data_IF_979984820283
#
_entry.id   IF_979984820283
#
_cell.length_a   1.000
_cell.length_b   1.000
_cell.length_c   1.000
_cell.angle_alpha   90.00
_cell.angle_beta   90.00
_cell.angle_gamma   90.00
#
_symmetry.space_group_name_H-M   'P 1'
#
loop_
_entity.id
_entity.type
_entity.pdbx_description
1 polymer ?
#
# COMPACT_ATOMS: atom_id res chain seq x y z
N UNK A 1 0.98 5.28 -7.74
CA UNK A 1 2.22 5.88 -7.33
C UNK A 1 3.53 5.56 -8.08
N UNK A 2 4.64 5.95 -7.46
CA UNK A 2 5.65 5.54 -8.25
C UNK A 2 6.98 4.83 -7.46
N UNK A 3 6.97 3.58 -8.35
CA UNK A 3 8.36 3.29 -7.09
C UNK A 3 9.76 2.97 -7.44
N UNK A 4 11.02 3.88 -7.31
CA UNK A 4 12.36 4.38 -7.83
C UNK A 4 13.36 3.69 -7.43
N UNK A 5 14.16 3.47 -8.52
CA UNK A 5 15.59 2.65 -8.16
C UNK A 5 16.73 3.62 -8.81
N UNK A 6 17.77 4.10 -8.19
CA UNK A 6 18.63 4.48 -8.86
C UNK A 6 19.61 3.65 -8.97
N UNK A 7 20.18 3.64 -10.27
CA UNK A 7 21.47 2.58 -10.58
C UNK A 7 22.84 3.68 -10.79
N UNK A 8 23.73 3.29 -10.17
CA UNK A 8 25.07 4.26 -9.62
C UNK A 8 25.73 3.26 -10.60
N UNK A 9 26.84 3.93 -11.69
CA UNK A 9 27.93 3.30 -12.04
C UNK A 9 28.80 4.29 -11.45
N UNK A 10 29.95 3.42 -10.82
CA UNK A 10 31.40 4.30 -10.17
C UNK A 10 32.53 3.59 -11.32
N UNK A 11 32.25 3.00 -12.35
CA UNK A 11 33.18 2.63 -13.20
C UNK A 11 33.63 3.46 -14.42
N UNK A 12 35.29 3.61 -14.97
CA UNK A 12 35.50 4.42 -15.88
C UNK A 12 34.68 3.89 -17.40
N UNK A 13 34.04 3.15 -17.27
CA UNK A 13 33.45 2.83 -18.78
C UNK A 13 31.94 3.12 -18.57
N UNK A 14 31.50 3.01 -19.82
CA UNK A 14 29.72 3.16 -20.47
C UNK A 14 28.92 1.76 -20.18
N UNK A 15 28.46 1.08 -19.20
CA UNK A 15 27.93 -0.02 -18.98
C UNK A 15 25.89 0.05 -19.40
N UNK A 16 26.22 -1.16 -20.54
CA UNK A 16 24.81 -1.50 -20.80
C UNK A 16 24.16 -2.39 -19.63
N UNK A 17 22.88 -2.06 -19.02
CA UNK A 17 22.47 -2.81 -18.28
C UNK A 17 21.49 -3.00 -18.40
N UNK A 18 20.74 -4.10 -18.44
CA UNK A 18 19.28 -5.31 -18.16
C UNK A 18 18.65 -5.04 -17.00
N UNK A 19 17.72 -3.99 -16.55
CA UNK A 19 17.22 -4.40 -15.02
C UNK A 19 15.99 -4.79 -15.15
N UNK A 20 15.86 -5.55 -14.20
CA UNK A 20 14.24 -6.47 -14.22
C UNK A 20 13.72 -5.73 -12.94
N UNK A 21 12.50 -5.63 -12.21
CA UNK A 21 11.47 -5.12 -11.52
C UNK A 21 10.50 -6.18 -11.37
N UNK A 22 10.52 -7.01 -10.35
CA UNK A 22 9.20 -8.06 -10.00
C UNK A 22 8.34 -7.19 -8.49
N UNK A 23 7.62 -7.38 -8.74
CA UNK A 23 6.49 -6.91 -7.66
C UNK A 23 5.46 -7.94 -7.22
N UNK A 24 5.11 -8.23 -5.94
CA UNK A 24 4.40 -8.66 -5.08
C UNK A 24 3.34 -8.06 -4.36
N UNK A 25 2.48 -8.50 -4.77
CA UNK A 25 1.12 -7.91 -3.78
C UNK A 25 0.84 -5.69 -3.85
N UNK A 26 1.70 -5.77 -5.71
CA UNK A 26 1.53 -4.42 -6.13
C UNK A 26 1.62 -4.87 -7.74
N UNK A 27 1.02 -4.38 -8.52
CA UNK A 27 1.19 -4.09 -9.70
C UNK A 27 1.84 -2.98 -10.46
N UNK A 28 2.39 -3.23 -11.51
CA UNK A 28 2.91 -2.27 -12.39
C UNK A 28 1.69 -1.66 -13.43
N UNK A 29 2.26 -0.48 -13.68
CA UNK A 29 1.21 0.10 -14.35
C UNK A 29 2.22 0.26 -16.05
N UNK A 30 2.08 -0.58 -16.28
CA UNK A 30 2.83 -0.44 -17.88
C UNK A 30 1.49 -0.50 -18.69
N UNK A 31 2.00 -0.28 -20.00
CA UNK A 31 0.78 -0.39 -21.51
C UNK A 31 0.25 -2.18 -21.59
N UNK A 32 1.10 -3.18 -20.67
CA UNK A 32 0.20 -4.43 -20.90
C UNK A 32 -0.11 -4.50 -19.44
N UNK A 33 -1.79 -4.97 -19.56
CA UNK A 33 -2.59 -4.93 -18.02
C UNK A 33 -2.12 -5.79 -17.83
N UNK A 34 -2.24 -6.27 -16.47
CA UNK A 34 -1.62 -6.52 -15.20
C UNK A 34 -0.02 -7.78 -15.00
N UNK A 35 0.78 -7.14 -15.68
CA UNK A 35 2.11 -7.18 -15.63
C UNK A 35 2.67 -7.14 -14.19
N UNK A 36 3.42 -8.21 -13.87
CA UNK A 36 4.02 -8.41 -12.10
C UNK A 36 5.58 -8.08 -12.50
N UNK A 37 5.61 -8.08 -13.89
CA UNK A 37 7.53 -7.85 -14.05
C UNK A 37 7.64 -7.16 -15.31
N UNK A 38 8.58 -6.13 -15.09
CA UNK A 38 8.79 -5.38 -16.11
C UNK A 38 10.56 -5.53 -16.69
N UNK A 39 11.24 -4.80 -17.74
CA UNK A 39 12.43 -5.16 -18.12
C UNK A 39 12.60 -3.94 -18.76
N UNK A 40 13.91 -3.25 -18.79
CA UNK A 40 14.14 -2.40 -19.60
C UNK A 40 16.01 -2.47 -19.57
N UNK A 41 16.50 -2.05 -20.54
CA UNK A 41 17.68 -1.50 -20.96
C UNK A 41 18.12 -0.42 -20.93
N UNK A 42 19.54 -0.37 -20.00
CA UNK A 42 19.76 1.24 -19.94
C UNK A 42 21.32 1.03 -20.33
N UNK A 43 21.62 2.68 -20.86
CA UNK A 43 23.37 2.80 -20.55
C UNK A 43 23.50 3.81 -19.85
N UNK A 44 24.31 3.69 -18.84
CA UNK A 44 24.98 4.68 -17.82
C UNK A 44 26.07 4.88 -18.09
N UNK A 45 26.57 6.06 -18.51
CA UNK A 45 27.92 7.04 -18.97
C UNK A 45 28.75 6.67 -17.09
N UNK A 46 30.15 6.54 -17.40
CA UNK A 46 31.14 6.64 -16.49
C UNK A 46 30.95 7.85 -15.40
N UNK A 47 30.92 7.11 -13.88
CA UNK A 47 30.69 7.99 -13.04
C UNK A 47 29.51 8.97 -12.64
N UNK A 48 28.33 8.33 -13.78
CA UNK A 48 27.08 8.96 -13.66
C UNK A 48 25.78 7.44 -12.63
N UNK A 49 24.78 8.56 -12.48
CA UNK A 49 23.51 8.00 -11.89
C UNK A 49 22.68 7.90 -12.61
N UNK A 50 21.65 7.04 -12.56
CA UNK A 50 20.03 6.95 -13.01
C UNK A 50 19.26 6.64 -12.44
N UNK A 51 17.80 7.20 -12.65
CA UNK A 51 16.68 6.77 -11.83
C UNK A 51 15.92 6.55 -12.69
N UNK A 52 15.37 4.84 -12.34
CA UNK A 52 14.52 4.50 -13.05
C UNK A 52 13.07 4.34 -12.24
N UNK A 53 12.08 4.79 -12.70
CA UNK A 53 11.07 4.92 -12.26
C UNK A 53 9.86 4.16 -12.93
N UNK A 54 9.24 3.47 -12.12
CA UNK A 54 8.50 2.23 -12.13
C UNK A 54 6.71 2.70 -11.47
N UNK A 55 5.95 3.21 -12.98
CA UNK A 55 4.82 3.59 -12.07
C UNK A 55 4.11 2.14 -11.27
N UNK A 56 3.52 2.29 -10.02
CA UNK A 56 3.08 1.21 -9.92
C UNK A 56 1.23 1.43 -8.84
N UNK A 57 1.31 0.48 -8.54
CA UNK A 57 -0.65 0.01 -7.60
C UNK A 57 -0.48 -0.86 -6.52
N UNK A 58 -0.96 -0.79 -6.25
CA UNK A 58 -1.16 -1.71 -4.60
C UNK A 58 -2.74 -3.01 -5.11
N UNK A 59 -2.56 -4.07 -4.14
CA UNK A 59 -3.42 -5.11 -4.75
C UNK A 59 -4.24 -4.85 -3.27
N UNK A 60 -3.80 -5.34 -2.55
CA UNK A 60 -4.21 -5.68 -1.13
C UNK A 60 -3.41 -5.06 -0.09
N UNK A 61 -4.18 -4.62 1.08
CA UNK A 61 -3.55 -4.25 2.39
C UNK A 61 -2.79 -5.53 2.86
N UNK A 62 -1.15 -5.38 3.48
CA UNK A 62 -0.51 -6.12 4.07
C UNK A 62 0.81 -5.41 3.85
N UNK A 63 1.72 -6.50 3.51
CA UNK A 63 3.39 -6.22 2.97
C UNK A 63 3.13 -6.69 1.30
N UNK A 64 3.81 -5.50 0.65
CA UNK A 64 4.11 -5.13 -1.30
C UNK A 64 5.64 -5.78 -0.51
N UNK A 65 6.07 -6.92 -1.50
CA UNK A 65 7.17 -7.12 -1.71
C UNK A 65 7.83 -6.61 -3.16
N UNK A 66 8.93 -5.79 -3.42
CA UNK A 66 9.17 -5.29 -4.59
C UNK A 66 11.48 -6.12 -4.97
N UNK A 67 10.99 -6.82 -5.88
CA UNK A 67 12.62 -7.48 -6.90
C UNK A 67 12.98 -7.03 -7.37
N UNK A 68 14.15 -6.36 -7.14
CA UNK A 68 14.98 -5.49 -8.28
C UNK A 68 16.07 -6.01 -8.91
N UNK A 69 16.48 -6.65 -9.76
CA UNK A 69 17.67 -6.92 -10.32
C UNK A 69 18.61 -6.47 -11.70
N UNK A 70 19.45 -6.37 -11.58
CA UNK A 70 20.53 -5.32 -12.85
C UNK A 70 21.67 -6.36 -12.99
N UNK A 71 21.39 -6.53 -14.12
CA UNK A 71 22.88 -7.37 -15.12
C UNK A 71 23.48 -6.58 -16.00
N UNK A 72 24.74 -6.05 -16.45
CA UNK A 72 25.55 -6.17 -17.46
C UNK A 72 25.49 -6.99 -18.37
N UNK A 73 25.27 -6.79 -19.71
CA UNK A 73 25.67 -7.56 -20.70
C UNK A 73 27.20 -8.01 -20.98
N UNK A 74 27.64 -9.34 -21.10
CA UNK A 74 28.72 -9.67 -21.33
C UNK A 74 29.45 -9.50 -22.43
N UNK A 75 30.34 -8.60 -22.43
CA UNK A 75 30.78 -8.64 -23.49
C UNK A 75 32.64 -8.72 -23.57
N UNK A 76 33.41 -9.13 -23.95
CA UNK A 76 34.09 -9.75 -24.06
C UNK A 76 35.56 -8.86 -23.25
N UNK A 77 35.24 -6.77 -23.15
CA UNK A 77 35.76 -6.42 -23.15
C UNK A 77 35.62 -5.35 -21.37
N UNK A 78 34.97 -6.20 -21.22
CA UNK A 78 33.68 -5.31 -19.80
C UNK A 78 33.81 -6.39 -18.60
N UNK A 79 34.09 -6.18 -17.76
CA UNK A 79 34.06 -7.01 -16.16
C UNK A 79 32.32 -7.13 -16.09
N UNK A 80 31.80 -7.71 -15.94
CA UNK A 80 30.07 -8.22 -15.44
C UNK A 80 30.01 -8.16 -14.09
N UNK A 81 28.71 -6.88 -14.14
CA UNK A 81 28.83 -6.52 -12.83
C UNK A 81 26.66 -7.21 -13.00
N UNK A 82 26.40 -7.76 -11.66
CA UNK A 82 25.05 -7.94 -10.86
C UNK A 82 25.23 -7.52 -9.93
N UNK A 83 23.62 -7.17 -9.85
CA UNK A 83 23.16 -6.56 -8.22
C UNK A 83 21.72 -6.60 -8.04
N UNK A 84 21.66 -6.82 -6.97
CA UNK A 84 20.40 -7.61 -6.69
C UNK A 84 19.36 -6.72 -5.52
N UNK A 85 18.06 -6.25 -5.41
CA UNK A 85 17.73 -5.92 -4.32
C UNK A 85 16.18 -6.01 -3.42
N UNK A 86 16.26 -6.60 -2.51
CA UNK A 86 14.33 -6.66 -2.55
C UNK A 86 13.97 -5.43 -1.23
N UNK A 87 12.83 -5.03 -1.50
CA UNK A 87 12.58 -3.92 -0.44
C UNK A 87 10.83 -4.51 -0.42
N UNK A 88 10.82 -4.43 0.90
CA UNK A 88 9.24 -4.64 1.71
C UNK A 88 8.70 -3.17 2.31
N UNK A 89 7.35 -3.12 1.50
CA UNK A 89 6.88 -1.78 2.01
C UNK A 89 5.04 -2.48 2.81
N UNK A 90 5.25 -1.97 3.95
CA UNK A 90 3.92 -2.13 4.60
C UNK A 90 2.67 -1.04 3.57
N UNK A 91 1.44 -1.67 3.23
CA UNK A 91 0.30 -1.19 2.61
C UNK A 91 -0.81 -1.22 3.54
N UNK A 92 -0.70 -0.09 4.16
CA UNK A 92 -2.18 0.04 5.14
C UNK A 92 -3.00 -0.02 4.39
N UNK A 93 -4.70 0.17 5.00
CA UNK A 93 -6.06 -0.06 4.89
C UNK A 93 -5.87 1.82 4.97
N UNK A 94 -6.42 2.19 4.02
CA UNK A 94 -6.88 3.29 4.04
C UNK A 94 -7.65 3.93 5.46
N UNK A 95 -7.44 5.18 5.62
CA UNK A 95 -7.95 5.66 7.02
C UNK A 95 -9.40 5.71 6.93
N UNK A 96 -10.07 5.03 7.80
CA UNK A 96 -11.51 4.93 8.00
C UNK A 96 -11.84 6.54 8.02
N UNK A 97 -12.41 6.71 6.85
CA UNK A 97 -13.34 8.46 6.77
C UNK A 97 -14.84 8.59 7.55
N UNK A 98 -15.45 7.31 8.12
CA UNK A 98 -16.72 7.18 8.22
C UNK A 98 -16.66 6.35 9.04
N UNK A 99 -17.44 6.23 10.50
CA UNK A 99 -17.81 5.51 11.53
C UNK A 99 -19.09 5.49 12.09
N UNK A 100 -20.30 5.06 12.45
CA UNK A 100 -21.63 5.13 12.63
C UNK A 100 -21.82 4.33 13.46
N UNK A 101 -22.37 4.81 14.67
CA UNK A 101 -22.76 4.64 15.92
C UNK A 101 -24.11 4.15 15.76
N UNK A 102 -24.93 3.14 16.31
CA UNK A 102 -26.18 3.27 16.79
C UNK A 102 -26.44 3.02 17.62
N UNK A 103 -26.67 3.35 18.95
CA UNK A 103 -27.47 3.06 20.35
C UNK A 103 -28.49 2.55 20.28
N UNK A 104 -29.17 1.72 21.16
CA UNK A 104 -30.78 1.63 21.36
C UNK A 104 -30.63 0.25 23.14
N UNK A 105 -31.69 0.42 23.78
CA UNK A 105 -31.77 0.37 25.00
C UNK A 105 -33.08 -0.60 24.43
N UNK A 106 -32.91 -1.65 25.00
CA UNK A 106 -33.70 -3.19 24.71
C UNK A 106 -34.30 -3.21 26.48
N UNK A 107 -35.24 -2.45 26.28
CA UNK A 107 -36.28 -2.47 27.23
C UNK A 107 -37.44 -3.84 26.83
N UNK A 108 -38.02 -4.51 27.34
CA UNK A 108 -38.95 -5.70 27.58
C UNK A 108 -38.42 -6.39 26.59
N UNK A 109 -39.05 -7.86 26.25
CA UNK A 109 -39.08 -9.51 25.59
C UNK A 109 -39.09 -8.90 24.35
N UNK A 110 -38.81 -7.81 23.67
CA UNK A 110 -39.09 -6.85 22.12
C UNK A 110 -37.56 -7.61 21.24
N UNK A 111 -38.03 -7.95 19.97
CA UNK A 111 -36.81 -7.86 18.82
C UNK A 111 -36.44 -6.37 18.23
N UNK A 112 -35.74 -5.78 18.47
CA UNK A 112 -35.02 -4.73 17.70
C UNK A 112 -34.60 -5.13 16.39
N UNK A 113 -35.21 -4.37 15.17
CA UNK A 113 -34.29 -4.27 13.98
C UNK A 113 -34.38 -3.43 13.24
N UNK A 114 -32.76 -3.20 13.41
CA UNK A 114 -31.87 -2.35 12.99
C UNK A 114 -31.35 -2.30 11.37
N UNK A 115 -31.77 -1.49 10.40
CA UNK A 115 -31.47 -1.87 9.17
C UNK A 115 -29.86 -1.30 8.97
N UNK A 116 -28.92 -2.05 8.59
CA UNK A 116 -27.69 -1.34 8.15
C UNK A 116 -27.42 -1.18 6.56
N UNK A 117 -27.25 -0.03 6.12
CA UNK A 117 -27.51 0.41 5.18
C UNK A 117 -26.01 1.09 4.86
N UNK A 118 -24.98 0.11 4.08
CA UNK A 118 -23.82 0.45 3.36
C UNK A 118 -23.32 2.09 2.96
N UNK A 119 -22.57 2.59 3.02
CA UNK A 119 -22.34 4.07 2.59
C UNK A 119 -22.19 3.49 1.41
N UNK A 120 -22.04 4.80 0.60
CA UNK A 120 -21.84 4.97 -0.90
C UNK A 120 -20.35 5.33 -0.93
N UNK A 121 -19.61 4.46 -1.96
CA UNK A 121 -18.25 4.64 -2.19
C UNK A 121 -17.12 3.82 -1.19
N UNK A 122 -18.06 2.75 -0.85
CA UNK A 122 -16.96 2.36 0.26
C UNK A 122 -15.82 1.07 -1.04
N UNK A 123 -14.98 0.72 -0.25
CA UNK A 123 -13.99 -0.06 -0.25
C UNK A 123 -14.95 -1.71 -0.03
N UNK A 124 -14.87 -2.78 -0.65
CA UNK A 124 -15.56 -3.59 -0.54
C UNK A 124 -15.01 -4.68 -0.11
N UNK A 125 -13.42 -4.50 0.35
CA UNK A 125 -12.68 -5.64 1.00
C UNK A 125 -12.23 -4.60 2.50
N UNK A 126 -12.78 -3.42 3.05
CA UNK A 126 -12.65 -3.05 4.45
C UNK A 126 -14.21 -1.98 4.52
N UNK A 127 -14.01 -2.25 6.39
CA UNK A 127 -15.51 -2.46 7.04
C UNK A 127 -15.58 -3.50 8.29
N UNK A 128 -16.32 -3.30 9.29
CA UNK A 128 -16.58 -4.07 10.64
C UNK A 128 -18.07 -3.66 10.85
N UNK A 129 -18.78 -4.35 11.22
CA UNK A 129 -19.96 -4.01 12.48
C UNK A 129 -19.30 -4.76 13.30
N UNK A 130 -19.92 -4.22 14.72
CA UNK A 130 -19.22 -4.39 15.84
C UNK A 130 -20.53 -4.31 16.59
N UNK A 131 -21.23 -5.23 17.43
CA UNK A 131 -22.50 -5.22 18.08
C UNK A 131 -22.12 -5.64 19.26
N UNK A 132 -22.32 -4.58 20.49
CA UNK A 132 -21.75 -4.78 22.08
C UNK A 132 -23.06 -4.27 22.98
N UNK A 133 -23.43 -5.68 23.53
CA UNK A 133 -24.34 -5.22 24.74
C UNK A 133 -24.33 -5.15 26.27
N UNK A 134 -24.67 -4.24 26.88
CA UNK A 134 -24.03 -3.63 28.17
C UNK A 134 -25.78 -4.42 28.77
N UNK A 135 -25.71 -5.09 30.25
CA UNK A 135 -26.90 -5.21 31.12
C UNK A 135 -26.80 -3.42 32.02
N UNK A 136 -26.11 -2.30 31.71
CA UNK A 136 -25.61 -1.50 32.64
C UNK A 136 -25.99 -0.20 31.39
N UNK A 137 -26.80 0.91 31.45
CA UNK A 137 -26.62 2.24 30.59
C UNK A 137 -25.11 2.71 30.81
N UNK A 138 -24.27 2.43 30.98
CA UNK A 138 -23.17 2.96 31.08
C UNK A 138 -22.32 2.98 29.59
N UNK A 139 -22.74 2.05 28.80
CA UNK A 139 -22.43 2.92 27.15
C UNK A 139 -22.49 4.19 27.13
N UNK A 140 -24.02 4.50 27.14
CA UNK A 140 -24.08 6.00 26.99
C UNK A 140 -23.13 7.16 27.87
N UNK A 141 -22.95 6.49 29.40
CA UNK A 141 -21.93 7.60 29.88
C UNK A 141 -20.65 7.76 29.28
N UNK A 142 -19.86 6.66 28.59
CA UNK A 142 -18.35 7.13 27.70
C UNK A 142 -18.29 7.98 26.53
N UNK A 143 -19.68 7.66 26.03
CA UNK A 143 -19.85 9.12 24.70
C UNK A 143 -19.93 10.01 25.12
N UNK A 144 -20.57 10.41 26.37
CA UNK A 144 -20.87 11.46 26.65
C UNK A 144 -19.61 12.01 27.74
N UNK A 145 -18.94 11.55 28.35
CA UNK A 145 -17.29 12.06 28.68
C UNK A 145 -16.68 12.09 27.08
N UNK A 146 -16.69 11.12 25.97
CA UNK A 146 -15.68 11.50 25.24
C UNK A 146 -16.56 13.24 24.49
N UNK A 147 -17.76 12.81 24.83
CA UNK A 147 -17.97 14.62 24.08
C UNK A 147 -18.08 15.66 24.76
N UNK A 148 -17.60 15.61 26.09
CA UNK A 148 -17.31 16.50 26.82
C UNK A 148 -15.62 16.54 26.65
N UNK A 149 -14.81 15.82 26.29
CA UNK A 149 -13.37 15.84 26.13
C UNK A 149 -13.26 16.09 25.38
N UNK A 150 -13.57 15.69 23.87
CA UNK A 150 -13.72 16.36 22.61
C UNK A 150 -14.63 17.56 22.27
N UNK A 151 -15.14 17.99 23.00
CA UNK A 151 -15.91 19.41 23.44
C UNK A 151 -14.96 20.72 22.49
N UNK A 152 -14.99 21.32 21.27
CA UNK A 152 -14.24 22.65 21.18
C UNK A 152 -14.10 23.48 21.85
N UNK A 153 -13.70 24.13 23.44
CA UNK A 153 -13.78 25.15 23.02
C UNK A 153 -12.90 25.94 22.37
N UNK A 154 -13.48 26.73 21.37
CA UNK A 154 -12.91 27.07 20.13
C UNK A 154 -13.22 26.27 19.11
#
# INVERSE_FOLDING_TARGET
>A
AHFSVILQNQTDQSLLLHAGLRATNAKLLTSQTNQQAVGYYIVIQPSKRAALRFPVTTIHSGIARFQFVVSTTKNETCASFDDAIELSLPIFTPATSEAFATYGDICDEQAVLQPIKIPNNVLAQFGEVSITTSSTALASLTDAIISLYTYPYE
#
